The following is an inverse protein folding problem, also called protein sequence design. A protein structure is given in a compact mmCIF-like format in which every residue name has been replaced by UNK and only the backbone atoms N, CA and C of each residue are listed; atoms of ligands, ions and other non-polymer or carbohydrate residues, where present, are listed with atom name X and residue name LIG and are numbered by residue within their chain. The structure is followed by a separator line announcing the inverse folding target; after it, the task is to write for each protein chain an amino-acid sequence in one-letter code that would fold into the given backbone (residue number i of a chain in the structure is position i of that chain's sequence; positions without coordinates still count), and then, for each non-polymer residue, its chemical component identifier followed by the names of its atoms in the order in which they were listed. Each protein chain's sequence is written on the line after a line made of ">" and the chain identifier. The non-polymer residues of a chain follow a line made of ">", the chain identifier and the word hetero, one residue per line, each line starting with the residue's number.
data_IF_677637615666
#
_entry.id   IF_677637615666
#
_cell.length_a   1.000
_cell.length_b   1.000
_cell.length_c   1.000
_cell.angle_alpha   90.00
_cell.angle_beta   90.00
_cell.angle_gamma   90.00
#
_symmetry.space_group_name_H-M   'P 1'
#
loop_
_entity.id
_entity.type
_entity.pdbx_description
1 polymer ?
#
# COMPACT_ATOMS: atom_id res chain seq x y z
N UNK A 1 -2.87 2.51 6.02
CA UNK A 1 -1.58 2.01 5.44
C UNK A 1 -1.09 1.51 6.76
N UNK A 2 -0.61 0.24 6.59
CA UNK A 2 0.20 -0.51 7.42
C UNK A 2 1.33 -0.07 7.42
N UNK A 3 2.05 0.35 8.18
CA UNK A 3 3.92 0.15 8.61
C UNK A 3 4.31 -0.49 7.39
N UNK A 4 3.77 -1.77 8.04
CA UNK A 4 4.50 -2.46 7.32
C UNK A 4 4.15 -2.98 5.92
N UNK A 5 2.87 -2.99 5.16
CA UNK A 5 2.72 -2.63 3.50
C UNK A 5 3.72 -1.44 2.77
N UNK A 6 4.13 -0.40 3.64
CA UNK A 6 4.68 0.57 3.31
C UNK A 6 6.95 0.18 3.28
N UNK A 7 6.53 0.01 4.17
CA UNK A 7 8.16 -0.72 4.11
C UNK A 7 8.35 -2.26 3.83
N UNK A 8 7.16 -3.06 3.31
CA UNK A 8 7.55 -4.10 2.27
C UNK A 8 7.82 -3.41 0.96
N UNK A 9 7.21 -2.85 0.65
CA UNK A 9 6.98 -2.13 -0.81
C UNK A 9 8.21 -1.47 -1.10
N UNK A 10 8.69 -0.84 -0.04
CA UNK A 10 10.34 0.03 -0.48
C UNK A 10 11.26 -1.29 0.18
N UNK A 11 11.28 -2.32 0.73
CA UNK A 11 12.34 -3.24 0.62
C UNK A 11 12.63 -3.72 -0.79
N UNK A 12 11.35 -4.59 -1.23
CA UNK A 12 10.63 -5.10 -2.91
C UNK A 12 11.46 -3.65 -3.89
N UNK A 13 10.72 -2.92 -3.53
CA UNK A 13 11.47 -1.68 -4.95
C UNK A 13 12.88 -1.67 -4.53
N UNK A 14 13.79 -1.05 -3.61
CA UNK A 14 15.34 -1.63 -3.35
C UNK A 14 15.88 -2.16 -3.77
N UNK A 15 15.30 -3.92 -3.51
CA UNK A 15 16.17 -4.90 -4.22
C UNK A 15 15.86 -5.43 -5.93
N UNK A 16 14.66 -4.83 -6.04
CA UNK A 16 14.14 -4.96 -7.86
C UNK A 16 13.15 -3.96 -8.05
N UNK A 17 14.23 -2.48 -7.93
CA UNK A 17 13.62 -1.61 -8.72
C UNK A 17 13.02 -2.08 -10.17
N UNK A 18 11.69 -1.45 -10.52
CA UNK A 18 10.60 -1.50 -11.83
C UNK A 18 11.99 -0.88 -12.46
N UNK A 19 12.48 -1.80 -13.90
CA UNK A 19 13.47 -1.71 -14.83
C UNK A 19 12.17 -1.06 -15.99
N UNK A 20 12.36 -0.12 -16.47
CA UNK A 20 11.83 0.69 -17.83
C UNK A 20 12.22 -0.37 -18.92
N UNK A 21 11.76 -0.92 -20.19
CA UNK A 21 12.28 -1.76 -21.27
C UNK A 21 13.53 -1.37 -21.67
N UNK A 22 13.81 0.27 -21.59
CA UNK A 22 14.95 0.79 -22.05
C UNK A 22 16.15 0.50 -20.85
N UNK A 23 15.77 -0.16 -19.41
CA UNK A 23 16.28 -0.69 -18.48
C UNK A 23 17.41 0.68 -17.96
N UNK A 24 16.15 1.58 -17.89
CA UNK A 24 16.26 3.14 -17.26
C UNK A 24 15.88 2.24 -15.60
N UNK A 25 15.93 2.75 -14.38
CA UNK A 25 15.25 2.29 -13.17
C UNK A 25 13.93 3.83 -13.27
N UNK A 26 13.33 3.57 -13.39
CA UNK A 26 11.69 4.29 -12.79
C UNK A 26 10.63 3.99 -11.50
N UNK A 27 10.89 5.56 -10.70
CA UNK A 27 10.39 5.40 -9.56
C UNK A 27 8.84 4.75 -10.12
N UNK A 28 8.32 3.95 -9.15
CA UNK A 28 6.66 3.47 -9.81
C UNK A 28 5.93 3.96 -9.07
N UNK A 29 5.30 5.58 -9.46
CA UNK A 29 4.44 6.69 -8.91
C UNK A 29 3.34 5.54 -8.73
N UNK A 30 2.86 5.13 -10.35
CA UNK A 30 1.47 4.37 -10.46
C UNK A 30 0.96 3.36 -9.36
N UNK A 31 1.90 2.79 -9.05
CA UNK A 31 1.78 1.73 -7.63
C UNK A 31 1.56 2.22 -6.87
N UNK A 32 2.45 2.99 -6.22
CA UNK A 32 2.50 3.97 -4.71
C UNK A 32 1.06 4.59 -4.53
N UNK A 33 0.90 5.14 -5.74
CA UNK A 33 -0.55 5.94 -5.92
C UNK A 33 -1.67 4.85 -5.84
N UNK A 34 -1.45 3.71 -6.18
CA UNK A 34 -2.58 2.79 -6.37
C UNK A 34 -2.59 2.16 -4.68
N UNK A 35 -1.31 1.56 -4.08
CA UNK A 35 -1.37 1.24 -2.72
C UNK A 35 -1.74 1.91 -2.08
N UNK A 36 -1.40 3.56 -1.76
CA UNK A 36 -1.84 4.14 -1.49
C UNK A 36 -3.91 4.65 -1.60
N UNK A 37 -4.29 4.38 -2.20
CA UNK A 37 -6.00 4.38 -2.70
C UNK A 37 -6.32 3.07 -1.93
N UNK A 38 -5.82 1.55 -2.45
CA UNK A 38 -5.98 1.04 -1.59
C UNK A 38 -6.40 0.69 -0.35
N UNK A 39 -5.23 1.18 0.50
CA UNK A 39 -4.96 1.21 2.00
C UNK A 39 -5.97 1.86 2.31
N UNK A 40 -6.16 3.26 1.66
CA UNK A 40 -7.05 4.15 2.07
C UNK A 40 -8.77 3.44 2.21
N UNK A 41 -8.90 2.57 1.82
CA UNK A 41 -9.91 1.92 1.26
C UNK A 41 -10.50 0.81 2.41
N UNK A 42 -9.25 -0.01 2.08
CA UNK A 42 -9.57 -0.65 3.37
C UNK A 42 -9.20 -0.45 4.80
N UNK A 43 -8.22 0.66 5.10
CA UNK A 43 -8.39 1.47 6.28
C UNK A 43 -9.83 1.76 7.12
N UNK A 44 -10.60 2.51 6.28
CA UNK A 44 -12.47 2.81 6.19
C UNK A 44 -12.99 1.57 6.46
N UNK A 45 -12.51 0.29 5.87
CA UNK A 45 -13.48 -0.78 5.85
C UNK A 45 -13.52 -1.32 7.19
N UNK A 46 -12.11 -1.59 7.39
CA UNK A 46 -11.59 -2.03 9.09
C UNK A 46 -12.35 -1.27 9.82
N UNK A 47 -12.20 0.24 10.02
CA UNK A 47 -12.45 1.17 11.07
C UNK A 47 -14.02 0.86 10.84
N UNK A 48 -14.65 0.80 9.94
CA UNK A 48 -16.55 0.65 10.05
C UNK A 48 -16.33 -0.55 10.72
N UNK A 49 -15.86 -1.78 10.81
CA UNK A 49 -16.13 -3.38 11.27
C UNK A 49 -15.88 -2.79 12.40
N UNK A 50 -14.54 -2.46 12.73
CA UNK A 50 -13.95 -2.16 14.31
C UNK A 50 -15.34 -1.62 14.98
N UNK A 51 -15.88 -0.74 14.75
CA UNK A 51 -17.16 0.33 15.00
C UNK A 51 -18.37 -0.59 15.54
N UNK A 52 -18.63 -1.29 14.61
CA UNK A 52 -19.65 -1.77 14.39
C UNK A 52 -19.53 -3.29 15.28
N UNK A 53 -18.58 -3.99 15.72
CA UNK A 53 -18.45 -4.81 16.46
C UNK A 53 -17.82 -4.18 18.30
N UNK A 54 -17.50 -2.77 18.05
CA UNK A 54 -17.88 -2.36 19.47
C UNK A 54 -19.01 -1.83 20.09
N UNK A 55 -19.64 -1.75 18.65
CA UNK A 55 -21.33 -1.38 19.58
C UNK A 55 -22.18 -2.46 19.41
N UNK A 56 -21.71 -3.68 18.91
CA UNK A 56 -22.61 -5.25 19.26
C UNK A 56 -22.43 -5.55 20.91
N UNK A 57 -21.41 -4.76 21.85
CA UNK A 57 -21.23 -5.55 22.93
C UNK A 57 -21.71 -4.63 24.05
#
# INVERSE_FOLDING_TARGET
>A
MSVSTVVTYNIIDSLDPPITEDGHRYMPIGNILKSLLVSFVLGAFVFIIAVKIQRKK
#
